data_IF_848572193164
#
_entry.id   IF_848572193164
#
_cell.length_a   1.000
_cell.length_b   1.000
_cell.length_c   1.000
_cell.angle_alpha   90.00
_cell.angle_beta   90.00
_cell.angle_gamma   90.00
#
_symmetry.space_group_name_H-M   'P 1'
#
loop_
_entity.id
_entity.type
_entity.pdbx_description
1 polymer ?
#
# COMPACT_ATOMS: atom_id res chain seq x y z
N UNK A 1 6.39 9.44 -9.11
CA UNK A 1 6.18 8.18 -9.63
C UNK A 1 6.75 7.35 -10.35
N UNK A 2 7.26 8.24 -11.14
CA UNK A 2 8.27 7.77 -12.96
C UNK A 2 9.21 7.15 -12.19
N UNK A 3 10.28 7.46 -11.67
CA UNK A 3 11.33 7.20 -11.34
C UNK A 3 11.73 5.76 -11.19
N UNK A 4 10.80 5.41 -9.98
CA UNK A 4 10.66 4.34 -9.57
C UNK A 4 9.93 3.11 -10.30
N UNK A 5 9.15 3.15 -11.19
CA UNK A 5 8.53 2.66 -11.86
C UNK A 5 9.45 2.17 -13.44
N UNK A 6 10.27 3.54 -14.17
CA UNK A 6 11.19 3.74 -14.71
C UNK A 6 12.38 2.58 -14.12
N UNK A 7 12.79 2.80 -12.67
CA UNK A 7 13.46 1.57 -12.24
C UNK A 7 12.98 0.57 -12.22
N UNK A 8 11.99 -0.31 -12.26
CA UNK A 8 11.50 -1.51 -11.80
C UNK A 8 11.56 -1.88 -13.24
N UNK A 9 10.73 -1.32 -14.61
CA UNK A 9 10.87 -1.77 -15.66
C UNK A 9 12.09 -1.81 -16.39
N UNK A 10 13.24 -1.20 -15.85
CA UNK A 10 14.46 -1.26 -16.13
C UNK A 10 15.35 -2.39 -16.02
N UNK A 11 14.86 -3.31 -14.65
CA UNK A 11 15.09 -4.53 -14.18
C UNK A 11 14.27 -5.52 -14.26
N UNK A 12 13.30 -5.24 -15.05
CA UNK A 12 12.48 -6.38 -15.56
C UNK A 12 11.56 -6.68 -14.17
N UNK A 13 11.36 -6.11 -12.94
CA UNK A 13 10.99 -6.13 -11.94
C UNK A 13 9.11 -6.05 -11.75
N UNK A 14 8.24 -6.63 -11.08
CA UNK A 14 7.55 -6.48 -10.45
C UNK A 14 7.18 -5.40 -9.26
N UNK A 15 6.48 -4.09 -9.48
CA UNK A 15 6.73 -3.18 -8.34
C UNK A 15 5.56 -3.57 -7.47
N UNK A 16 5.99 -3.59 -5.77
CA UNK A 16 4.84 -3.99 -4.75
C UNK A 16 5.24 -2.71 -3.69
N UNK A 17 4.29 -2.06 -3.08
CA UNK A 17 4.07 -1.19 -2.38
C UNK A 17 2.96 -1.00 -1.32
N UNK A 18 3.14 -0.92 -0.01
CA UNK A 18 2.04 -0.82 0.60
C UNK A 18 1.82 1.02 0.31
N UNK A 19 0.19 0.90 0.28
CA UNK A 19 -0.58 2.08 0.61
C UNK A 19 -1.30 2.33 1.78
N UNK A 20 -1.49 3.75 1.74
CA UNK A 20 -2.88 4.10 2.54
C UNK A 20 -3.76 4.31 1.81
N UNK A 21 -5.01 4.66 2.51
CA UNK A 21 -5.88 4.80 1.94
C UNK A 21 -6.17 6.48 0.87
N UNK A 22 -5.21 7.04 1.21
CA UNK A 22 -4.99 8.42 0.61
C UNK A 22 -4.27 8.03 -0.41
N UNK A 23 -3.25 7.00 -0.34
CA UNK A 23 -2.24 7.07 -1.58
C UNK A 23 -2.96 5.88 -2.61
N UNK A 24 -3.78 5.15 -2.54
CA UNK A 24 -4.37 4.36 -3.56
C UNK A 24 -4.68 4.39 -4.23
N UNK A 25 -5.90 5.89 -4.63
CA UNK A 25 -5.76 6.43 -6.25
C UNK A 25 -4.84 6.97 -6.92
N UNK A 26 -3.56 7.09 -6.52
CA UNK A 26 -2.47 7.69 -7.03
C UNK A 26 -1.94 6.39 -7.58
N UNK A 27 -1.95 5.13 -6.80
CA UNK A 27 -1.46 4.30 -7.08
C UNK A 27 -2.10 3.19 -8.37
N UNK A 28 -3.48 3.26 -8.56
CA UNK A 28 -4.20 2.73 -9.26
C UNK A 28 -4.18 3.19 -10.79
N UNK A 29 -3.91 4.67 -10.80
CA UNK A 29 -4.04 5.58 -11.69
C UNK A 29 -2.55 5.56 -12.39
N UNK A 30 -1.47 4.79 -11.72
CA UNK A 30 -0.12 4.18 -12.43
C UNK A 30 -0.01 2.92 -12.62
N UNK A 31 -1.06 2.23 -12.24
CA UNK A 31 -1.12 0.52 -13.13
C UNK A 31 -0.50 0.10 -12.07
N UNK A 32 -1.09 0.31 -10.82
CA UNK A 32 -0.80 -0.61 -9.25
C UNK A 32 -2.31 -0.95 -9.47
N UNK A 33 -2.67 -2.75 -8.79
CA UNK A 33 -3.62 -2.80 -8.58
C UNK A 33 -3.55 -3.62 -7.02
N UNK A 34 -4.81 -3.38 -6.42
CA UNK A 34 -4.40 -3.93 -5.27
C UNK A 34 -4.55 -5.94 -5.09
N UNK A 35 -3.99 -6.11 -3.86
CA UNK A 35 -3.77 -7.66 -3.83
C UNK A 35 -4.16 -8.09 -2.47
N UNK A 36 -3.58 -7.17 -1.31
CA UNK A 36 -4.71 -7.60 0.10
C UNK A 36 -4.59 -6.47 0.99
N UNK A 37 -5.22 -6.58 2.05
CA UNK A 37 -5.19 -5.70 3.11
C UNK A 37 -4.35 -5.95 3.92
N UNK A 38 -3.08 -5.07 4.38
CA UNK A 38 -2.09 -5.30 6.15
C UNK A 38 -2.84 -4.80 7.15
N UNK A 39 -3.61 -5.23 8.13
CA UNK A 39 -4.26 -4.69 8.83
C UNK A 39 -2.93 -4.47 10.03
N UNK A 40 -2.54 -3.14 10.75
CA UNK A 40 -1.37 -3.70 11.30
C UNK A 40 -2.54 -3.26 12.84
N UNK A 41 -2.28 -3.51 13.81
CA UNK A 41 -2.78 -3.11 14.95
C UNK A 41 -1.70 -3.14 16.38
N UNK A 42 -0.92 -2.82 16.78
CA UNK A 42 -0.25 -2.42 17.43
C UNK A 42 -0.75 -3.20 18.52
N UNK A 43 0.41 -3.82 19.48
CA UNK A 43 0.21 -4.50 20.94
C UNK A 43 1.13 -4.34 21.59
N UNK A 44 0.72 -4.27 23.26
CA UNK A 44 1.56 -4.05 24.13
C UNK A 44 1.29 -4.75 25.53
N UNK A 45 1.90 -6.00 25.99
CA UNK A 45 1.49 -6.10 27.20
C UNK A 45 1.02 -5.77 28.54
N UNK A 46 1.81 -4.60 28.44
CA UNK A 46 1.50 -3.07 29.89
C UNK A 46 1.42 -1.68 29.56
N UNK A 47 0.92 -1.77 28.95
CA UNK A 47 -0.01 -0.42 28.42
C UNK A 47 -0.66 0.63 29.40
N UNK A 48 0.80 1.62 29.03
CA UNK A 48 0.27 2.87 29.93
C UNK A 48 -0.87 3.71 29.25
N UNK A 49 -0.82 5.10 30.20
CA UNK A 49 -2.01 6.24 30.15
C UNK A 49 -1.80 6.89 28.60
N UNK A 50 -0.07 6.59 28.45
CA UNK A 50 -0.74 7.50 26.97
C UNK A 50 -0.14 6.36 25.76
N UNK A 51 -0.06 5.09 26.11
CA UNK A 51 -0.30 3.99 24.90
C UNK A 51 -1.62 4.03 24.94
N UNK A 52 -2.51 4.16 26.13
CA UNK A 52 -3.94 4.22 25.65
C UNK A 52 -4.99 5.09 25.18
N UNK A 53 -3.79 6.86 25.03
CA UNK A 53 -4.77 7.90 24.40
C UNK A 53 -4.23 7.66 23.14
N UNK A 54 -2.67 7.19 22.91
CA UNK A 54 -2.65 7.04 21.00
C UNK A 54 -3.54 5.56 20.16
N UNK A 55 -3.79 4.91 20.90
CA UNK A 55 -4.66 3.66 20.79
C UNK A 55 -5.70 4.37 20.45
N UNK A 56 -6.73 4.97 21.47
CA UNK A 56 -8.11 5.68 21.25
C UNK A 56 -8.04 6.61 20.30
N UNK A 57 -6.49 7.44 19.73
CA UNK A 57 -6.42 8.80 18.96
C UNK A 57 -6.36 8.46 17.58
N UNK A 58 -5.56 7.14 17.36
CA UNK A 58 -5.11 6.38 15.86
C UNK A 58 -5.75 4.87 15.61
N UNK A 59 -5.75 4.53 16.84
CA UNK A 59 -6.72 2.78 16.38
C UNK A 59 -5.85 2.29 15.42
N UNK A 60 -6.06 0.53 15.03
CA UNK A 60 -5.69 0.31 13.83
C UNK A 60 -5.76 0.73 12.60
N UNK A 61 -4.24 0.56 12.05
CA UNK A 61 -4.01 1.43 10.54
C UNK A 61 -4.67 0.30 9.68
N UNK A 62 -4.85 0.55 8.40
CA UNK A 62 -4.49 -0.43 7.32
C UNK A 62 -3.23 0.09 6.61
N UNK A 63 -2.37 -0.48 5.58
CA UNK A 63 -1.84 -0.72 4.15
C UNK A 63 -2.99 -1.61 3.51
N UNK A 64 -2.92 -1.28 1.96
CA UNK A 64 -3.12 -2.13 0.83
C UNK A 64 -1.59 -2.23 0.23
N UNK A 65 -1.37 -3.34 0.32
CA UNK A 65 -0.64 -4.35 -0.22
C UNK A 65 -1.17 -3.99 -2.00
N UNK A 66 -0.17 -3.34 -2.79
CA UNK A 66 -0.50 -3.02 -3.80
C UNK A 66 0.59 -3.40 -4.92
N UNK A 67 0.24 -4.24 -6.24
CA UNK A 67 1.40 -4.29 -7.13
C UNK A 67 1.60 -3.89 -8.44
N UNK A 68 2.64 -3.52 -9.13
CA UNK A 68 2.55 -3.13 -10.66
C UNK A 68 3.75 -4.20 -11.38
N UNK A 69 2.62 -5.13 -11.92
CA UNK A 69 3.63 -6.27 -12.46
C UNK A 69 4.57 -5.65 -13.48
N UNK A 70 5.68 -6.19 -13.98
CA UNK A 70 6.63 -6.07 -15.34
C UNK A 70 5.41 -5.62 -16.25
N UNK A 71 6.12 -4.24 -17.09
CA UNK A 71 5.09 -4.12 -18.35
C UNK A 71 3.86 -3.74 -18.05
N UNK A 72 3.95 -3.55 -16.64
CA UNK A 72 2.15 -2.25 -16.10
C UNK A 72 1.41 -3.39 -16.08
N UNK A 73 0.04 -3.04 -15.47
CA UNK A 73 -1.11 -3.86 -15.63
C UNK A 73 -1.70 -3.58 -16.77
N UNK A 74 -2.06 -5.08 -17.42
CA UNK A 74 -2.94 -4.76 -18.34
C UNK A 74 -4.24 -4.22 -17.84
N UNK A 75 -4.75 -3.27 -17.77
CA UNK A 75 -5.98 -2.82 -17.90
C UNK A 75 -6.93 -3.98 -18.74
N UNK A 76 -8.11 -5.05 -17.76
CA UNK A 76 -9.30 -5.15 -18.36
C UNK A 76 -9.39 -4.07 -19.38
N UNK A 77 -9.65 -4.48 -20.98
CA UNK A 77 -10.29 -3.61 -21.79
C UNK A 77 -11.70 -3.49 -21.26
N UNK A 78 -11.90 -2.51 -20.95
CA UNK A 78 -13.65 -2.26 -20.78
C UNK A 78 -14.13 -2.42 -21.82
N UNK A 79 -15.00 -3.36 -22.29
CA UNK A 79 -15.97 -3.60 -22.80
C UNK A 79 -16.90 -2.76 -23.17
#
# INVERSE_FOLDING_TARGET
>A
MDWGIKKADEKEFDFYLDSTPYGRPLYEANGFTYLEENINIPKTENPDEKWKEIEDKVGPFTFWLMVRPFGGSKSPVAD
#
